data_IF_803475640189
#
_entry.id   IF_803475640189
#
_cell.length_a   1.000
_cell.length_b   1.000
_cell.length_c   1.000
_cell.angle_alpha   90.00
_cell.angle_beta   90.00
_cell.angle_gamma   90.00
#
_symmetry.space_group_name_H-M   'P 1'
#
loop_
_entity.id
_entity.type
_entity.pdbx_description
1 polymer ?
#
# COMPACT_ATOMS: atom_id res chain seq x y z
N UNK A 1 5.73 -1.53 6.66
CA UNK A 1 4.69 -0.83 6.58
C UNK A 1 5.33 -0.21 5.44
N UNK A 2 6.32 0.96 5.72
CA UNK A 2 6.47 2.20 4.82
C UNK A 2 7.18 1.23 3.45
N UNK A 3 8.06 0.33 3.79
CA UNK A 3 8.42 -0.35 2.31
C UNK A 3 7.74 -1.07 1.32
N UNK A 4 6.18 -1.35 1.70
CA UNK A 4 4.70 -1.43 1.11
C UNK A 4 4.63 -0.07 0.40
N UNK A 5 4.15 0.78 1.19
CA UNK A 5 4.02 2.01 0.42
C UNK A 5 4.65 2.44 -0.33
N UNK A 6 6.26 2.48 -0.03
CA UNK A 6 6.73 2.58 -1.36
C UNK A 6 6.99 2.35 -2.37
N UNK A 7 6.63 0.33 -2.83
CA UNK A 7 6.90 -0.24 -3.23
C UNK A 7 5.31 -0.42 -4.51
N UNK A 8 4.27 0.16 -3.73
CA UNK A 8 3.39 0.82 -4.62
C UNK A 8 2.96 2.33 -5.39
N UNK A 9 4.29 2.98 -5.03
CA UNK A 9 4.34 4.16 -5.57
C UNK A 9 5.48 3.62 -6.58
N UNK A 10 6.76 3.08 -6.41
CA UNK A 10 7.32 2.11 -7.66
C UNK A 10 6.33 1.93 -8.93
N UNK A 11 5.37 0.60 -8.31
CA UNK A 11 4.73 0.37 -9.46
C UNK A 11 3.77 1.50 -9.68
N UNK A 12 3.32 2.32 -9.51
CA UNK A 12 2.57 3.56 -9.83
C UNK A 12 3.22 4.43 -11.12
N UNK A 13 4.79 4.38 -10.33
CA UNK A 13 5.58 5.34 -11.08
C UNK A 13 6.04 4.57 -12.66
N UNK A 14 6.35 3.25 -12.31
CA UNK A 14 6.40 2.21 -13.24
C UNK A 14 5.65 1.84 -14.66
N UNK A 15 4.25 1.61 -14.57
CA UNK A 15 3.34 1.80 -14.84
C UNK A 15 2.69 3.00 -15.72
N UNK A 16 2.11 3.81 -15.14
CA UNK A 16 1.47 5.08 -14.78
C UNK A 16 2.21 6.36 -15.35
N UNK A 17 3.66 6.39 -14.98
CA UNK A 17 4.86 7.52 -14.92
C UNK A 17 4.69 8.33 -13.59
N UNK A 18 3.59 7.93 -13.11
CA UNK A 18 3.42 9.13 -11.69
C UNK A 18 2.78 8.09 -10.79
N UNK A 19 2.96 8.86 -9.18
CA UNK A 19 2.45 7.96 -7.91
C UNK A 19 1.07 9.40 -7.30
N UNK A 20 0.92 9.05 -6.56
CA UNK A 20 -0.23 9.91 -5.73
C UNK A 20 0.77 10.83 -4.59
N UNK A 21 0.51 11.97 -4.52
CA UNK A 21 1.35 12.69 -3.56
C UNK A 21 0.40 13.63 -2.53
N UNK A 22 0.73 13.38 -1.11
CA UNK A 22 -0.12 14.27 -0.04
C UNK A 22 -0.65 12.88 0.40
N UNK A 23 -1.93 13.23 1.26
CA UNK A 23 -2.03 12.29 2.15
C UNK A 23 -3.87 11.86 1.46
N UNK A 24 -3.91 12.23 0.25
CA UNK A 24 -5.06 11.31 -0.11
C UNK A 24 -5.16 10.23 -0.08
N UNK A 25 -5.68 8.75 0.83
CA UNK A 25 -5.19 7.35 0.80
C UNK A 25 -6.17 7.07 -0.40
N UNK A 26 -7.49 7.53 -0.92
CA UNK A 26 -8.23 6.66 -1.52
C UNK A 26 -7.87 7.15 -3.00
N UNK A 27 -7.27 8.36 -3.02
CA UNK A 27 -6.60 8.09 -4.72
C UNK A 27 -5.19 7.88 -4.73
N UNK A 28 -4.82 7.30 -3.80
CA UNK A 28 -3.60 6.54 -3.68
C UNK A 28 -3.75 5.14 -4.09
N UNK A 29 -4.68 4.45 -3.44
CA UNK A 29 -5.45 3.36 -3.48
C UNK A 29 -6.18 2.91 -4.90
N UNK A 30 -6.88 4.00 -5.29
CA UNK A 30 -7.45 4.09 -6.77
C UNK A 30 -6.27 4.06 -8.36
N UNK A 31 -5.00 4.58 -7.64
CA UNK A 31 -4.22 4.81 -8.94
C UNK A 31 -3.09 3.49 -8.99
N UNK A 32 -2.91 2.96 -7.50
CA UNK A 32 -2.10 1.63 -7.73
C UNK A 32 -3.26 0.65 -8.29
N UNK A 33 -4.74 0.72 -8.30
CA UNK A 33 -5.60 -0.16 -8.92
C UNK A 33 -5.51 -0.41 -10.19
N UNK A 34 -5.39 0.77 -10.81
CA UNK A 34 -4.93 1.38 -12.39
C UNK A 34 -3.80 0.89 -12.87
N UNK A 35 -2.70 1.13 -11.85
CA UNK A 35 -1.52 0.23 -12.32
C UNK A 35 -1.00 -1.15 -12.36
N UNK A 36 -2.27 -1.92 -11.09
CA UNK A 36 -1.75 -3.08 -11.06
C UNK A 36 -2.36 -4.52 -11.59
N UNK A 37 -2.88 -3.98 -12.66
CA UNK A 37 -3.06 -4.95 -13.73
C UNK A 37 -4.20 -5.86 -13.17
N UNK A 38 -3.93 -7.61 -13.61
CA UNK A 38 -4.47 -8.69 -12.42
C UNK A 38 -4.94 -8.66 -11.50
N UNK A 39 -3.67 -7.65 -10.79
CA UNK A 39 -3.71 -7.76 -9.25
C UNK A 39 -4.49 -6.66 -8.87
N UNK A 40 -4.69 -5.85 -9.54
CA UNK A 40 -5.56 -4.75 -8.70
C UNK A 40 -6.45 -4.59 -7.63
N UNK A 41 -7.45 -5.67 -7.23
CA UNK A 41 -8.14 -6.09 -6.14
C UNK A 41 -7.74 -6.50 -4.55
N UNK A 42 -6.30 -7.17 -5.50
CA UNK A 42 -5.29 -6.92 -3.50
C UNK A 42 -4.44 -5.99 -3.83
N UNK A 43 -3.70 -5.70 -4.74
CA UNK A 43 -3.24 -4.18 -4.38
C UNK A 43 -3.66 -3.49 -3.96
N UNK A 44 -5.01 -2.96 -4.17
CA UNK A 44 -6.17 -1.79 -3.87
C UNK A 44 -5.99 -2.34 -2.10
N UNK A 45 -6.66 -3.39 -1.60
CA UNK A 45 -6.99 -3.82 -0.21
C UNK A 45 -5.44 -3.41 0.49
N UNK A 46 -4.47 -4.44 0.12
CA UNK A 46 -3.12 -3.84 0.61
C UNK A 46 -2.48 -2.82 0.90
N UNK A 47 -2.74 -1.69 -0.12
CA UNK A 47 -2.52 -0.29 0.15
C UNK A 47 -3.07 0.45 1.18
N UNK A 48 -4.76 -0.01 1.14
CA UNK A 48 -5.53 0.77 1.94
C UNK A 48 -5.52 0.07 3.32
N UNK A 49 -5.04 -1.13 3.28
CA UNK A 49 -4.89 -1.73 4.65
C UNK A 49 -3.10 -0.73 5.50
N UNK A 50 -2.22 -0.74 4.64
CA UNK A 50 -1.34 -0.44 5.32
C UNK A 50 -1.46 1.70 5.78
N UNK A 51 -2.24 2.04 4.90
CA UNK A 51 -2.16 3.60 4.98
C UNK A 51 -3.09 3.48 5.67
N UNK A 52 -4.57 2.81 6.39
CA UNK A 52 -4.93 2.79 7.81
C UNK A 52 -4.32 2.49 9.05
N UNK A 53 -3.53 1.66 8.75
CA UNK A 53 -2.81 1.50 10.08
C UNK A 53 -1.87 2.49 10.33
N UNK A 54 -0.66 2.68 9.05
CA UNK A 54 0.09 4.28 9.49
C UNK A 54 -0.85 5.36 9.94
N UNK A 55 -1.88 5.56 9.80
CA UNK A 55 -2.76 6.74 10.25
C UNK A 55 -3.41 6.48 12.18
N UNK A 56 -3.51 5.14 11.89
CA UNK A 56 -3.90 4.87 13.65
C UNK A 56 -2.51 4.90 14.45
N UNK A 57 -1.59 4.35 13.66
CA UNK A 57 -0.37 4.25 14.46
C UNK A 57 0.39 5.82 15.31
N UNK A 58 0.12 6.43 13.55
CA UNK A 58 1.05 7.82 13.59
C UNK A 58 -0.01 8.56 14.81
N UNK A 59 -1.06 8.91 14.71
CA UNK A 59 -2.33 9.68 15.35
C UNK A 59 -3.11 9.57 16.19
N UNK A 60 -3.05 8.12 16.50
CA UNK A 60 -4.41 7.86 18.01
C UNK A 60 -3.66 7.02 18.77
N UNK A 61 -2.18 6.64 18.54
CA UNK A 61 -1.51 6.15 20.00
C UNK A 61 -1.83 4.51 20.03
N UNK A 62 -2.34 3.93 18.95
CA UNK A 62 -3.15 2.64 18.97
C UNK A 62 -1.93 1.80 19.15
N UNK A 63 -2.16 1.10 19.67
CA UNK A 63 -1.35 -0.63 20.29
C UNK A 63 -1.66 -0.95 18.65
N UNK A 64 -0.71 -1.51 18.04
CA UNK A 64 -1.01 -2.37 16.93
C UNK A 64 -1.00 -4.28 17.77
N UNK A 65 -1.85 -5.01 17.63
CA UNK A 65 -2.02 -6.03 18.55
C UNK A 65 -1.08 -7.26 17.23
N UNK A 66 -0.88 -8.20 17.66
CA UNK A 66 -0.14 -8.96 16.95
C UNK A 66 -0.45 -9.78 15.95
N UNK A 67 -1.99 -9.90 15.36
CA UNK A 67 -2.84 -10.06 14.16
C UNK A 67 -2.42 -8.60 13.36
N UNK A 68 -2.65 -7.07 13.94
CA UNK A 68 -2.21 -6.35 13.05
C UNK A 68 -0.97 -6.49 12.23
N UNK A 69 0.18 -6.64 12.81
CA UNK A 69 1.36 -6.86 12.28
C UNK A 69 1.27 -7.87 11.45
N UNK A 70 0.90 -8.99 11.64
CA UNK A 70 0.78 -10.12 10.79
C UNK A 70 0.07 -9.92 9.56
N UNK A 71 -0.91 -8.99 9.29
CA UNK A 71 -1.73 -8.38 8.30
C UNK A 71 -0.97 -7.26 7.51
N UNK A 72 -0.23 -6.21 8.57
CA UNK A 72 0.42 -5.52 7.85
C UNK A 72 1.75 -6.20 6.95
N UNK A 73 2.45 -6.86 7.65
CA UNK A 73 3.34 -7.44 6.91
C UNK A 73 3.03 -8.33 5.75
N UNK A 74 2.24 -8.92 5.62
CA UNK A 74 2.00 -9.68 4.55
C UNK A 74 1.21 -8.92 3.03
N UNK A 75 0.62 -7.64 4.08
CA UNK A 75 0.18 -6.54 2.81
C UNK A 75 1.66 -6.09 2.60
N UNK A 76 2.35 -5.62 3.14
CA UNK A 76 3.48 -4.95 2.76
C UNK A 76 4.39 -6.04 1.71
N UNK A 77 4.53 -7.16 1.87
CA UNK A 77 4.98 -8.50 1.17
C UNK A 77 4.42 -8.51 -0.07
N UNK A 78 3.40 -8.46 -0.10
CA UNK A 78 2.45 -8.80 -1.11
C UNK A 78 3.20 -7.32 -2.29
N UNK A 79 2.52 -6.16 -2.05
CA UNK A 79 3.40 -4.53 -2.83
C UNK A 79 4.84 -4.82 -2.92
N UNK A 80 5.56 -5.01 -1.84
CA UNK A 80 6.91 -5.28 -2.47
C UNK A 80 7.50 -6.26 -3.56
N UNK A 81 6.45 -7.66 -3.74
CA UNK A 81 6.86 -8.75 -4.74
C UNK A 81 6.02 -8.10 -5.60
N UNK A 82 5.13 -7.59 -5.98
CA UNK A 82 4.26 -7.08 -7.30
C UNK A 82 5.39 -5.82 -8.16
N UNK A 83 6.05 -5.11 -7.02
CA UNK A 83 7.03 -4.42 -7.56
C UNK A 83 8.29 -4.64 -8.24
N UNK A 84 8.55 -5.53 -7.57
CA UNK A 84 9.45 -6.54 -8.07
C UNK A 84 9.55 -7.94 -9.25
N UNK A 85 8.03 -7.93 -9.46
CA UNK A 85 8.43 -8.66 -10.48
C UNK A 85 7.81 -7.86 -12.09
N UNK A 86 7.72 -6.51 -12.06
CA UNK A 86 7.64 -5.16 -13.04
C UNK A 86 9.14 -5.62 -14.07
#
# INVERSE_FOLDING_TARGET
MNAGIAASDVVCCKMLGRHSIGDNHEEAVALLGSAAGVSRSKAERCLSALLSRKTAATYSGRHMGSNDIKQVSRAAAFLVQLAEDL
#
